data_IF_187024729033
#
_entry.id   IF_187024729033
#
_cell.length_a   1.000
_cell.length_b   1.000
_cell.length_c   1.000
_cell.angle_alpha   90.00
_cell.angle_beta   90.00
_cell.angle_gamma   90.00
#
_symmetry.space_group_name_H-M   'P 1'
#
loop_
_entity.id
_entity.type
_entity.pdbx_description
1 polymer ?
#
# COMPACT_ATOMS: atom_id res chain seq x y z
N UNK A 1 -28.43 -8.41 -17.44
CA UNK A 1 -27.58 -9.45 -17.17
C UNK A 1 -26.08 -9.53 -15.71
N UNK A 2 -26.59 -10.00 -14.81
CA UNK A 2 -25.60 -9.97 -13.96
C UNK A 2 -24.19 -10.67 -14.32
N UNK A 3 -23.00 -9.61 -14.28
CA UNK A 3 -20.93 -10.05 -14.87
C UNK A 3 -20.82 -10.49 -13.30
N UNK A 4 -19.66 -11.05 -13.76
CA UNK A 4 -18.26 -11.80 -12.32
C UNK A 4 -18.26 -10.64 -11.44
N UNK A 5 -18.34 -9.26 -11.78
CA UNK A 5 -17.72 -8.29 -10.56
C UNK A 5 -19.25 -7.83 -10.15
N UNK A 6 -20.63 -7.90 -10.38
CA UNK A 6 -21.82 -7.30 -9.75
C UNK A 6 -21.97 -8.99 -8.93
N UNK A 7 -21.88 -9.81 -9.60
CA UNK A 7 -22.06 -11.45 -8.52
C UNK A 7 -20.96 -10.97 -7.44
N UNK A 8 -19.90 -11.18 -7.77
CA UNK A 8 -18.99 -10.72 -6.46
C UNK A 8 -19.31 -9.82 -5.59
N UNK A 9 -19.85 -8.51 -5.74
CA UNK A 9 -20.02 -7.58 -5.15
C UNK A 9 -21.82 -8.29 -4.13
N UNK A 10 -22.48 -8.96 -4.76
CA UNK A 10 -23.60 -9.56 -4.02
C UNK A 10 -23.17 -10.47 -3.06
N UNK A 11 -22.39 -11.60 -3.48
CA UNK A 11 -22.09 -12.34 -2.50
C UNK A 11 -20.48 -11.82 -1.59
N UNK A 12 -20.49 -10.88 -2.03
CA UNK A 12 -19.49 -9.96 -0.64
C UNK A 12 -20.55 -9.15 0.56
N UNK A 13 -21.77 -8.74 -0.35
CA UNK A 13 -22.90 -8.06 0.80
C UNK A 13 -23.90 -9.54 1.31
N UNK A 14 -24.00 -10.90 0.67
CA UNK A 14 -24.59 -12.26 1.29
C UNK A 14 -23.20 -12.42 2.69
N UNK A 15 -22.34 -11.93 2.13
CA UNK A 15 -21.14 -12.65 3.46
C UNK A 15 -21.45 -11.32 4.71
N UNK A 16 -21.40 -9.96 4.36
CA UNK A 16 -22.03 -8.79 5.52
C UNK A 16 -22.94 -9.07 5.76
N UNK A 17 -24.08 -9.75 5.42
CA UNK A 17 -25.43 -9.96 6.26
C UNK A 17 -25.70 -10.95 6.57
N UNK A 18 -24.63 -12.25 6.24
CA UNK A 18 -24.84 -13.57 7.15
C UNK A 18 -23.56 -13.42 8.07
N UNK A 19 -23.08 -12.41 8.36
CA UNK A 19 -22.11 -12.42 9.99
C UNK A 19 -22.60 -11.18 10.27
N UNK A 20 -23.67 -10.81 10.09
CA UNK A 20 -24.33 -9.46 11.05
C UNK A 20 -24.06 -10.04 12.39
N UNK A 21 -25.07 -10.72 13.02
CA UNK A 21 -25.45 -11.43 14.20
C UNK A 21 -23.84 -11.71 14.76
N UNK A 22 -23.08 -11.92 14.27
CA UNK A 22 -21.44 -12.17 15.03
C UNK A 22 -21.03 -10.78 15.21
N UNK A 23 -21.11 -9.99 14.13
CA UNK A 23 -20.83 -8.47 14.45
C UNK A 23 -21.24 -8.27 15.63
N UNK A 24 -22.68 -7.92 15.76
CA UNK A 24 -23.43 -7.39 16.23
C UNK A 24 -23.03 -8.10 18.00
N UNK A 25 -22.44 -9.21 18.02
CA UNK A 25 -22.07 -10.14 19.51
C UNK A 25 -20.55 -9.72 19.50
N UNK A 26 -19.90 -8.60 19.40
CA UNK A 26 -18.77 -7.81 19.18
C UNK A 26 -18.95 -6.08 19.38
N UNK A 27 -20.43 -5.74 19.38
CA UNK A 27 -20.56 -4.44 19.75
C UNK A 27 -19.92 -3.60 20.88
N UNK A 28 -20.27 -4.52 21.92
CA UNK A 28 -19.10 -4.01 23.51
C UNK A 28 -17.89 -3.63 22.67
N UNK A 29 -17.34 -4.85 22.59
CA UNK A 29 -15.41 -4.39 22.09
C UNK A 29 -15.23 -3.16 21.15
N UNK A 30 -16.60 -3.43 20.39
CA UNK A 30 -16.21 -1.89 19.02
C UNK A 30 -16.53 -0.13 19.91
N UNK A 31 -17.21 -0.49 21.22
CA UNK A 31 -17.83 0.74 21.77
C UNK A 31 -16.46 0.97 22.85
N UNK A 32 -16.23 -0.27 23.24
CA UNK A 32 -15.09 -0.22 24.35
C UNK A 32 -13.60 0.49 23.45
N UNK A 33 -13.51 0.36 22.56
CA UNK A 33 -12.18 0.54 21.63
C UNK A 33 -12.54 1.68 21.35
N UNK A 34 -13.71 2.22 20.96
CA UNK A 34 -14.17 3.63 20.41
C UNK A 34 -13.98 4.27 21.41
N UNK A 35 -14.56 4.33 22.35
CA UNK A 35 -14.64 5.27 24.23
C UNK A 35 -13.36 5.32 24.28
N UNK A 36 -12.37 4.31 24.21
CA UNK A 36 -10.76 4.61 24.56
C UNK A 36 -9.68 5.41 23.33
N UNK A 37 -10.24 5.36 22.22
CA UNK A 37 -9.92 6.51 20.82
C UNK A 37 -10.69 7.56 21.57
N UNK A 38 -11.94 7.97 21.92
CA UNK A 38 -12.16 9.44 22.09
C UNK A 38 -11.39 9.94 23.17
N UNK A 39 -10.98 8.90 24.33
CA UNK A 39 -10.83 9.52 25.71
C UNK A 39 -9.22 9.64 24.91
N UNK A 40 -8.67 9.02 24.61
CA UNK A 40 -7.05 9.29 24.07
C UNK A 40 -6.99 11.02 23.03
N UNK A 41 -8.23 11.12 22.71
CA UNK A 41 -8.58 12.27 21.58
C UNK A 41 -8.68 13.67 22.20
N UNK A 42 -9.10 13.33 23.67
CA UNK A 42 -9.13 14.32 24.44
C UNK A 42 -7.80 14.61 25.35
N UNK A 43 -6.71 13.61 25.41
CA UNK A 43 -5.94 14.01 26.27
C UNK A 43 -4.48 14.75 25.23
N UNK A 44 -3.97 16.21 26.15
CA UNK A 44 -2.97 16.60 25.46
C UNK A 44 -1.53 16.53 26.04
N UNK A 45 -1.02 15.51 25.00
CA UNK A 45 0.13 14.22 26.05
C UNK A 45 1.37 15.54 25.95
N UNK A 46 1.11 16.87 25.25
CA UNK A 46 2.27 17.68 25.00
C UNK A 46 2.20 18.70 26.26
N UNK A 47 1.28 18.58 26.58
CA UNK A 47 1.14 20.19 28.04
C UNK A 47 1.60 19.97 29.25
N UNK A 48 1.87 18.27 29.64
CA UNK A 48 2.72 17.73 30.89
C UNK A 48 3.05 16.30 30.83
N UNK A 49 4.20 16.22 31.53
CA UNK A 49 4.37 14.95 31.76
C UNK A 49 3.00 13.88 32.36
N UNK A 50 2.28 14.38 33.32
CA UNK A 50 1.11 13.25 33.69
C UNK A 50 0.17 13.07 32.11
N UNK A 51 -0.31 14.07 31.90
CA UNK A 51 -1.02 14.18 30.46
C UNK A 51 -0.02 12.81 29.31
N UNK A 52 0.90 13.06 29.31
CA UNK A 52 1.79 11.96 28.26
C UNK A 52 1.76 10.41 28.88
N UNK A 53 1.38 10.38 29.78
CA UNK A 53 1.66 9.22 30.47
C UNK A 53 0.34 8.58 30.69
N UNK A 54 -0.95 9.72 31.33
CA UNK A 54 -1.97 8.91 30.53
C UNK A 54 -2.14 8.49 29.44
N UNK A 55 -1.71 9.55 28.59
CA UNK A 55 -1.61 9.35 26.65
C UNK A 55 -1.48 7.80 26.70
N UNK A 56 -0.28 7.56 26.86
CA UNK A 56 0.20 6.32 26.79
C UNK A 56 -0.67 5.21 27.28
N UNK A 57 -0.76 4.87 28.32
CA UNK A 57 -1.55 3.93 29.27
C UNK A 57 -2.84 3.89 28.56
N UNK A 58 -3.47 4.70 28.08
CA UNK A 58 -4.72 4.42 26.92
C UNK A 58 -4.12 3.97 25.47
N UNK A 59 -3.07 4.47 25.04
CA UNK A 59 -2.45 3.91 24.03
C UNK A 59 -2.45 2.27 23.72
N UNK A 60 -1.92 2.52 24.46
CA UNK A 60 -1.27 0.94 25.22
C UNK A 60 -2.86 -0.26 25.36
N UNK A 61 -4.13 0.58 25.99
CA UNK A 61 -4.97 -0.70 25.99
C UNK A 61 -5.78 -0.46 24.98
N UNK A 62 -6.28 0.75 23.79
CA UNK A 62 -6.25 0.92 22.19
C UNK A 62 -5.30 -0.32 21.20
N UNK A 63 -4.14 -0.30 21.91
CA UNK A 63 -3.58 -1.19 21.07
C UNK A 63 -3.66 -3.01 21.00
N UNK A 64 -4.20 -3.03 22.52
CA UNK A 64 -4.37 -4.47 23.20
C UNK A 64 -5.66 -4.71 22.79
N UNK A 65 -6.76 -3.68 22.55
CA UNK A 65 -7.89 -4.06 22.01
C UNK A 65 -7.92 -4.17 20.61
N UNK A 66 -7.68 -3.22 20.16
CA UNK A 66 -7.40 -3.09 18.31
C UNK A 66 -6.69 -4.36 17.77
N UNK A 67 -5.79 -5.31 18.41
CA UNK A 67 -5.32 -6.45 18.11
C UNK A 67 -6.34 -7.08 17.73
N UNK A 68 -7.47 -7.32 19.05
CA UNK A 68 -8.44 -8.46 19.14
C UNK A 68 -9.67 -7.92 17.80
N UNK A 69 -10.18 -6.44 17.76
CA UNK A 69 -10.95 -6.09 16.91
C UNK A 69 -10.06 -6.25 15.07
N UNK A 70 -9.00 -6.09 15.17
CA UNK A 70 -8.77 -6.56 13.76
C UNK A 70 -8.69 -7.81 13.27
N UNK A 71 -8.28 -8.76 14.46
CA UNK A 71 -8.47 -10.63 14.11
C UNK A 71 -9.64 -11.09 14.00
N UNK A 72 -10.77 -10.16 14.78
CA UNK A 72 -11.98 -11.13 14.97
C UNK A 72 -12.75 -10.51 13.99
N UNK A 73 -12.63 -8.82 13.48
CA UNK A 73 -13.38 -8.26 12.82
C UNK A 73 -12.82 -7.37 10.95
N UNK A 74 -12.19 -6.66 11.57
CA UNK A 74 -11.37 -5.98 10.12
C UNK A 74 -10.77 -7.07 9.51
N UNK A 75 -9.82 -7.79 9.82
CA UNK A 75 -9.55 -8.90 8.81
C UNK A 75 -10.01 -9.82 7.89
N UNK A 76 -11.12 -10.44 8.42
CA UNK A 76 -12.02 -11.41 7.78
C UNK A 76 -12.38 -10.61 6.45
N UNK A 77 -13.20 -9.38 7.08
CA UNK A 77 -13.71 -8.50 6.05
C UNK A 77 -12.82 -8.35 4.51
N UNK A 78 -11.38 -7.66 5.21
CA UNK A 78 -10.47 -7.41 4.41
C UNK A 78 -10.08 -8.69 3.59
N UNK A 79 -9.70 -9.90 4.23
CA UNK A 79 -9.76 -10.89 3.02
C UNK A 79 -10.69 -11.11 2.52
N UNK A 80 -12.11 -11.10 2.55
CA UNK A 80 -13.52 -11.15 1.95
C UNK A 80 -13.47 -10.15 0.65
N UNK A 81 -12.88 -8.73 1.04
CA UNK A 81 -13.31 -7.77 0.13
C UNK A 81 -11.76 -8.48 -1.30
N UNK A 82 -10.92 -8.79 -0.83
CA UNK A 82 -9.97 -9.01 -1.59
C UNK A 82 -10.08 -11.00 -2.22
N UNK A 83 -10.89 -11.86 -1.50
CA UNK A 83 -11.06 -12.93 -2.21
C UNK A 83 -11.99 -13.13 -3.02
N UNK A 84 -13.56 -11.72 -3.05
CA UNK A 84 -14.32 -11.55 -3.59
C UNK A 84 -13.38 -10.58 -4.93
N UNK A 85 -12.76 -10.09 -4.97
CA UNK A 85 -12.20 -9.40 -6.12
C UNK A 85 -12.67 -7.66 -6.04
N UNK A 86 -13.29 -7.14 -4.68
CA UNK A 86 -14.42 -6.00 -4.98
C UNK A 86 -13.57 -5.05 -4.61
N UNK A 87 -12.65 -4.43 -3.85
CA UNK A 87 -11.82 -3.30 -4.41
C UNK A 87 -10.05 -3.56 -4.04
N UNK A 88 -9.83 -2.85 -4.47
CA UNK A 88 -8.14 -2.20 -3.78
C UNK A 88 -8.42 -1.68 -2.65
N UNK A 89 -8.22 -2.29 -1.44
CA UNK A 89 -7.85 -1.44 0.45
C UNK A 89 -6.45 -1.12 0.43
N UNK A 90 -5.66 -1.31 -0.54
CA UNK A 90 -4.62 -1.31 -0.29
C UNK A 90 -3.77 0.33 0.23
N UNK A 91 -5.11 1.51 -0.97
CA UNK A 91 -5.07 2.64 -0.23
C UNK A 91 -6.39 3.54 -0.54
N UNK A 92 -6.25 5.16 0.33
CA UNK A 92 -7.52 5.13 0.51
C UNK A 92 -8.49 5.76 -0.47
N UNK A 93 -7.81 5.27 -1.46
CA UNK A 93 -8.45 6.14 -2.81
C UNK A 93 -9.91 4.90 -3.36
N UNK A 94 -10.88 4.16 -2.74
CA UNK A 94 -11.44 3.05 -2.60
C UNK A 94 -12.41 2.64 -4.45
N UNK A 95 -11.72 2.49 -5.15
CA UNK A 95 -12.52 1.91 -6.92
C UNK A 95 -13.50 1.10 -6.72
N UNK A 96 -14.25 0.29 -6.41
CA UNK A 96 -15.23 -0.59 -6.39
C UNK A 96 -15.48 -1.20 -8.25
N UNK A 97 -15.01 -2.75 -8.28
CA UNK A 97 -14.17 -3.16 -9.31
C UNK A 97 -15.61 -2.90 -10.29
N UNK A 98 -16.84 -3.57 -9.72
CA UNK A 98 -18.28 -3.47 -10.22
C UNK A 98 -18.42 -2.63 -10.47
N UNK A 99 -18.45 -1.31 -10.40
CA UNK A 99 -18.70 0.54 -10.63
C UNK A 99 -19.29 0.40 -12.11
N UNK A 100 -18.28 -0.08 -13.33
CA UNK A 100 -18.78 0.33 -14.44
C UNK A 100 -19.71 -0.97 -14.66
N UNK A 101 -19.75 -1.79 -14.23
CA UNK A 101 -20.76 -3.09 -14.52
C UNK A 101 -22.06 -3.39 -13.84
N UNK A 102 -22.34 -2.22 -12.84
CA UNK A 102 -23.28 -1.88 -12.01
C UNK A 102 -24.05 -0.79 -12.93
N UNK A 103 -23.59 0.16 -13.64
CA UNK A 103 -24.12 1.08 -14.73
C UNK A 103 -24.42 -0.13 -16.48
N UNK A 104 -24.00 -1.11 -16.40
CA UNK A 104 -23.95 -1.82 -17.55
C UNK A 104 -25.87 -2.09 -17.33
N UNK A 105 -25.57 -2.61 -15.78
CA UNK A 105 -26.43 -3.55 -15.37
C UNK A 105 -27.92 -2.96 -15.65
N UNK A 106 -27.53 -1.40 -15.20
CA UNK A 106 -28.65 -0.23 -15.05
C UNK A 106 -29.34 -0.28 -16.38
N UNK A 107 -28.66 -0.42 -17.47
CA UNK A 107 -29.10 -0.30 -19.11
C UNK A 107 -29.71 -1.41 -19.62
N UNK A 108 -29.30 -2.59 -19.11
CA UNK A 108 -29.69 -3.78 -19.89
C UNK A 108 -30.35 -4.60 -19.10
N UNK A 109 -31.06 -4.58 -18.16
CA UNK A 109 -31.07 -5.82 -16.88
C UNK A 109 -32.56 -6.24 -17.40
N UNK A 110 -32.83 -7.73 -17.39
CA UNK A 110 -33.85 -8.31 -18.09
C UNK A 110 -34.55 -8.34 -16.57
N UNK A 111 -36.26 -8.71 -16.42
CA UNK A 111 -36.53 -8.90 -15.65
C UNK A 111 -36.36 -10.00 -14.62
N UNK A 112 -35.61 -11.08 -14.89
CA UNK A 112 -34.74 -12.30 -13.97
C UNK A 112 -33.87 -11.71 -12.83
N UNK A 113 -33.47 -10.57 -13.82
CA UNK A 113 -32.05 -10.02 -12.64
C UNK A 113 -32.57 -9.05 -11.82
N UNK A 114 -33.54 -8.92 -11.18
CA UNK A 114 -34.51 -7.52 -10.67
C UNK A 114 -34.65 -8.25 -8.83
N UNK A 115 -35.18 -9.87 -9.16
CA UNK A 115 -34.58 -10.23 -7.56
C UNK A 115 -33.65 -10.42 -7.15
N UNK A 116 -32.50 -10.69 -7.57
CA UNK A 116 -31.28 -10.94 -6.93
C UNK A 116 -31.15 -9.41 -6.54
N UNK A 117 -31.29 -8.38 -7.80
CA UNK A 117 -30.76 -6.91 -7.42
C UNK A 117 -31.48 -6.46 -6.18
N UNK A 118 -33.04 -6.72 -5.50
CA UNK A 118 -33.37 -5.94 -4.26
C UNK A 118 -33.15 -6.85 -3.27
N UNK A 119 -32.78 -8.56 -3.89
CA UNK A 119 -32.71 -9.09 -2.32
C UNK A 119 -30.87 -8.91 -1.86
N UNK A 120 -29.56 -8.40 -2.87
CA UNK A 120 -28.93 -7.51 -2.51
C UNK A 120 -29.38 -6.24 -1.61
N UNK A 121 -29.87 -5.89 -2.17
CA UNK A 121 -30.29 -4.39 -1.72
C UNK A 121 -31.13 -4.26 0.04
N UNK A 122 -31.86 -4.76 -0.09
CA UNK A 122 -31.98 -5.52 1.52
C UNK A 122 -31.59 -6.21 2.65
N UNK A 123 -30.61 -7.13 1.81
CA UNK A 123 -29.49 -7.53 2.86
C UNK A 123 -28.44 -6.54 2.93
N UNK A 124 -28.37 -5.56 2.19
CA UNK A 124 -27.04 -4.37 2.53
C UNK A 124 -27.93 -3.82 3.76
N UNK A 125 -28.84 -3.48 3.37
CA UNK A 125 -29.77 -2.41 4.27
C UNK A 125 -29.68 -3.04 5.56
N UNK A 126 -30.23 -4.35 5.27
CA UNK A 126 -30.08 -4.70 6.86
C UNK A 126 -28.89 -4.80 7.87
N UNK A 127 -27.86 -5.10 6.73
CA UNK A 127 -26.41 -4.79 8.27
C UNK A 127 -26.20 -3.35 8.31
N UNK A 128 -26.30 -2.43 7.34
CA UNK A 128 -26.08 -1.22 7.95
C UNK A 128 -26.84 -0.41 8.68
N UNK A 129 -28.10 -0.64 8.89
CA UNK A 129 -29.23 -0.58 9.70
C UNK A 129 -28.56 -1.03 11.02
N UNK A 130 -28.80 -1.89 11.10
CA UNK A 130 -28.31 -3.02 12.85
C UNK A 130 -26.78 -2.93 13.30
N UNK A 131 -25.82 -2.71 11.84
CA UNK A 131 -24.59 -2.49 12.66
C UNK A 131 -24.02 -1.19 12.91
N UNK A 132 -23.28 -0.98 13.53
CA UNK A 132 -22.43 0.26 14.14
C UNK A 132 -21.03 0.11 13.62
N UNK A 133 -20.76 -0.14 12.64
CA UNK A 133 -19.54 -0.33 11.89
C UNK A 133 -18.80 0.67 11.31
N UNK A 134 -19.69 2.10 11.37
CA UNK A 134 -18.78 3.00 10.56
C UNK A 134 -17.18 3.48 10.65
N UNK A 135 -16.90 3.28 11.82
CA UNK A 135 -15.33 3.40 12.09
C UNK A 135 -14.35 2.64 11.58
N UNK A 136 -14.44 1.20 11.17
CA UNK A 136 -13.64 0.49 10.65
C UNK A 136 -13.93 0.45 8.50
N UNK A 137 -12.73 0.04 8.19
CA UNK A 137 -12.98 0.62 7.25
C UNK A 137 -13.96 1.85 6.38
N UNK A 138 -14.04 2.74 7.25
CA UNK A 138 -14.47 4.05 6.39
C UNK A 138 -14.67 4.36 5.05
N UNK A 139 -13.34 4.31 4.29
CA UNK A 139 -13.73 4.66 3.42
C UNK A 139 -13.89 3.90 2.06
N UNK A 140 -13.93 2.47 2.57
CA UNK A 140 -14.33 1.02 1.78
C UNK A 140 -15.93 1.40 1.99
N UNK A 141 -16.25 1.33 3.01
CA UNK A 141 -17.80 1.73 3.09
C UNK A 141 -18.51 2.54 2.67
N UNK A 142 -17.98 4.14 3.04
CA UNK A 142 -18.21 5.19 2.45
C UNK A 142 -18.37 4.95 1.03
N UNK A 143 -17.48 4.41 0.33
CA UNK A 143 -17.47 4.10 -1.48
C UNK A 143 -18.25 3.49 -1.84
N UNK A 144 -18.91 2.46 -1.08
CA UNK A 144 -19.71 1.21 -1.18
C UNK A 144 -21.27 1.89 -1.11
N UNK A 145 -21.36 2.39 0.01
CA UNK A 145 -22.73 3.04 0.33
C UNK A 145 -22.91 4.16 -0.91
N UNK A 146 -22.22 4.97 -1.11
CA UNK A 146 -22.32 5.84 -2.06
C UNK A 146 -22.16 5.10 -3.53
N UNK A 147 -22.00 4.23 -3.76
CA UNK A 147 -22.28 3.58 -5.32
C UNK A 147 -23.10 3.13 -5.49
N UNK A 148 -23.53 1.90 -4.37
CA UNK A 148 -24.96 1.24 -4.20
C UNK A 148 -25.75 2.05 -4.58
N UNK A 149 -25.95 3.38 -3.55
CA UNK A 149 -27.19 3.88 -3.61
C UNK A 149 -26.95 5.03 -4.96
N UNK A 150 -26.16 4.97 -5.29
CA UNK A 150 -26.03 5.57 -6.95
C UNK A 150 -26.64 4.31 -7.81
N UNK A 151 -26.68 3.23 -7.55
CA UNK A 151 -27.10 2.37 -8.27
C UNK A 151 -29.10 1.61 -8.02
N UNK A 152 -28.93 1.46 -6.93
CA UNK A 152 -30.49 1.66 -6.31
C UNK A 152 -31.35 2.49 -6.77
N UNK A 153 -30.85 3.73 -6.54
CA UNK A 153 -31.84 5.06 -6.67
C UNK A 153 -32.15 4.65 -8.47
N UNK A 154 -31.92 4.05 -9.39
CA UNK A 154 -32.23 3.75 -10.28
C UNK A 154 -33.60 3.02 -10.46
N UNK A 155 -33.53 2.08 -9.66
CA UNK A 155 -34.35 0.97 -9.14
C UNK A 155 -35.81 1.42 -7.81
N UNK A 156 -35.93 2.29 -7.53
CA UNK A 156 -36.71 3.02 -6.55
C UNK A 156 -38.22 3.17 -6.98
N UNK A 157 -39.07 2.12 -6.65
CA UNK A 157 -40.33 2.42 -7.09
C UNK A 157 -41.06 4.12 -6.12
N UNK A 158 -40.58 4.67 -5.32
CA UNK A 158 -41.02 6.20 -5.02
C UNK A 158 -40.03 7.09 -4.58
N UNK A 159 -39.85 7.92 -4.51
CA UNK A 159 -39.42 9.05 -3.66
C UNK A 159 -38.31 9.05 -3.43
N UNK A 160 -38.73 8.29 -2.01
CA UNK A 160 -38.02 7.75 -1.13
C UNK A 160 -37.02 7.25 -0.94
N UNK A 161 -35.73 7.30 -0.45
CA UNK A 161 -33.99 6.58 -0.74
C UNK A 161 -33.95 6.06 0.92
N UNK A 162 -33.62 4.89 0.79
CA UNK A 162 -33.61 4.15 1.74
C UNK A 162 -31.39 4.21 2.26
N UNK A 163 -31.06 4.60 1.39
CA UNK A 163 -29.91 5.38 1.67
C UNK A 163 -29.39 6.11 2.13
N UNK A 164 -30.14 7.35 2.25
CA UNK A 164 -30.46 8.54 2.90
C UNK A 164 -29.82 8.68 4.33
N UNK A 165 -30.17 7.57 5.16
CA UNK A 165 -30.21 7.15 6.50
C UNK A 165 -28.69 7.01 6.50
N UNK A 166 -28.02 6.26 5.79
CA UNK A 166 -26.73 5.79 6.00
C UNK A 166 -25.66 6.93 5.33
N UNK A 167 -26.11 8.19 4.99
CA UNK A 167 -24.91 9.28 4.98
C UNK A 167 -24.45 9.22 6.82
N UNK A 168 -23.31 9.16 7.17
CA UNK A 168 -22.86 9.41 8.00
C UNK A 168 -22.64 10.79 8.45
N UNK A 169 -23.39 11.73 8.97
CA UNK A 169 -22.97 13.15 9.38
C UNK A 169 -22.44 13.84 8.26
N UNK A 170 -23.10 14.43 7.24
CA UNK A 170 -22.94 15.80 7.03
C UNK A 170 -24.12 16.27 7.64
N UNK A 171 -23.82 17.53 8.22
CA UNK A 171 -24.82 18.08 9.18
C UNK A 171 -26.28 17.99 8.16
N UNK A 172 -27.42 17.46 8.85
CA UNK A 172 -28.68 17.82 7.45
C UNK A 172 -28.92 19.20 7.45
N UNK A 173 -29.46 19.44 6.42
CA UNK A 173 -29.63 20.60 5.83
C UNK A 173 -31.02 21.15 7.17
N UNK A 174 -31.66 20.44 7.23
CA UNK A 174 -32.70 20.51 8.49
C UNK A 174 -32.66 21.46 9.54
N UNK A 175 -31.36 21.23 9.83
CA UNK A 175 -30.61 22.60 11.41
C UNK A 175 -30.70 23.35 10.99
N UNK A 176 -30.79 24.08 9.85
CA UNK A 176 -29.91 25.62 9.45
C UNK A 176 -31.16 27.02 9.54
N UNK A 177 -31.21 26.68 11.20
CA UNK A 177 -31.98 28.27 11.59
C UNK A 177 -30.70 29.34 11.35
N UNK A 178 -30.74 30.76 11.32
CA UNK A 178 -29.62 31.29 10.79
C UNK A 178 -28.56 30.91 11.81
N UNK A 179 -28.48 31.56 12.84
CA UNK A 179 -28.01 30.88 14.26
C UNK A 179 -27.16 29.82 13.93
N UNK A 180 -27.34 28.51 13.41
CA UNK A 180 -26.80 27.27 12.94
C UNK A 180 -25.38 27.15 12.40
N UNK A 181 -25.79 28.30 10.91
CA UNK A 181 -25.66 28.65 10.22
C UNK A 181 -24.40 29.77 10.51
N UNK A 182 -24.61 30.48 11.31
CA UNK A 182 -23.75 31.50 11.86
C UNK A 182 -22.37 30.76 12.93
N UNK A 183 -23.47 30.00 13.66
CA UNK A 183 -22.33 29.61 14.59
C UNK A 183 -21.29 28.27 13.56
N UNK A 184 -21.67 27.69 12.85
CA UNK A 184 -21.01 26.56 12.14
C UNK A 184 -19.90 27.36 10.98
N UNK A 185 -20.30 28.80 10.20
CA UNK A 185 -19.66 29.85 9.39
C UNK A 185 -18.58 30.04 10.84
N UNK A 186 -19.22 30.63 12.07
CA UNK A 186 -17.86 31.33 13.12
C UNK A 186 -16.67 30.06 13.88
N UNK A 187 -17.41 28.75 13.37
CA UNK A 187 -16.28 28.30 14.00
C UNK A 187 -15.59 27.88 12.56
N UNK A 188 -15.92 27.75 11.14
CA UNK A 188 -15.12 27.40 9.72
C UNK A 188 -14.07 28.93 9.67
N UNK A 189 -14.85 29.45 10.35
CA UNK A 189 -13.71 31.20 9.94
C UNK A 189 -12.80 31.16 11.38
N UNK A 190 -13.13 30.94 12.73
CA UNK A 190 -12.46 30.97 13.66
C UNK A 190 -11.18 30.30 13.80
N UNK A 191 -11.21 29.06 13.19
CA UNK A 191 -10.85 28.04 12.93
C UNK A 191 -9.52 28.49 11.40
N UNK A 192 -9.67 29.06 11.24
CA UNK A 192 -8.56 29.66 10.21
C UNK A 192 -7.64 30.77 10.54
N UNK A 193 -6.34 30.55 9.86
CA UNK A 193 -5.33 31.17 10.23
C UNK A 193 -5.34 32.59 9.12
N UNK A 194 -4.86 33.36 9.73
CA UNK A 194 -4.82 34.82 8.56
C UNK A 194 -4.20 35.12 7.42
N UNK A 195 -2.93 33.71 7.26
CA UNK A 195 -1.76 33.61 6.74
C UNK A 195 -2.63 33.53 5.17
N UNK A 196 -2.03 34.49 4.07
CA UNK A 196 -2.29 34.72 2.91
C UNK A 196 -0.97 35.07 2.26
N UNK A 197 -0.66 34.29 1.00
CA UNK A 197 0.46 34.27 0.18
C UNK A 197 -0.19 34.93 -1.35
N UNK A 198 0.53 35.63 -1.84
CA UNK A 198 0.26 36.05 -3.20
C UNK A 198 0.90 35.11 -4.34
N UNK A 199 2.16 34.38 -3.81
CA UNK A 199 2.69 33.91 -4.62
C UNK A 199 3.25 32.46 -4.05
N UNK A 200 3.24 31.38 -4.54
CA UNK A 200 3.62 30.06 -4.40
C UNK A 200 4.84 29.75 -3.99
N UNK A 201 6.16 30.77 -4.37
CA UNK A 201 7.36 31.28 -4.00
C UNK A 201 7.59 31.49 -2.53
N UNK A 202 6.49 32.18 -1.77
CA UNK A 202 6.80 32.87 -0.75
C UNK A 202 5.72 32.28 0.62
N UNK A 203 4.82 31.49 0.10
CA UNK A 203 4.24 30.46 0.92
C UNK A 203 5.19 28.97 1.00
N UNK A 204 6.12 28.44 -0.07
CA UNK A 204 6.79 27.59 0.29
C UNK A 204 8.13 27.96 0.94
N UNK A 205 8.30 29.44 1.10
CA UNK A 205 9.50 29.50 1.57
C UNK A 205 9.38 29.98 2.93
N UNK A 206 7.82 30.27 3.34
CA UNK A 206 7.27 30.59 4.81
C UNK A 206 7.21 28.82 5.74
N UNK A 207 6.66 27.82 4.55
CA UNK A 207 6.82 26.90 4.84
C UNK A 207 7.96 26.33 5.26
N UNK A 208 9.05 26.27 4.45
CA UNK A 208 10.23 25.78 5.24
C UNK A 208 10.78 26.34 6.25
N UNK A 209 10.25 27.69 6.42
CA UNK A 209 11.40 27.92 7.96
C UNK A 209 10.52 27.78 9.13
N UNK A 210 8.66 27.16 9.03
CA UNK A 210 8.49 26.83 9.84
C UNK A 210 8.94 25.49 10.40
N UNK A 211 9.22 24.38 9.67
CA UNK A 211 9.10 23.18 9.76
C UNK A 211 11.19 22.84 10.31
N UNK A 212 11.48 24.25 10.21
CA UNK A 212 13.07 23.83 10.23
C UNK A 212 13.45 22.98 11.52
N UNK A 213 13.34 22.88 12.48
CA UNK A 213 13.47 22.91 13.79
C UNK A 213 12.22 21.25 14.32
N UNK A 214 11.12 20.76 13.09
CA UNK A 214 10.46 19.90 12.88
C UNK A 214 10.98 18.35 11.82
N UNK A 215 10.83 17.33 12.63
CA UNK A 215 10.83 15.97 12.61
C UNK A 215 9.66 15.46 11.51
N UNK A 216 9.19 14.50 10.37
CA UNK A 216 8.39 14.01 9.85
C UNK A 216 7.59 13.15 11.32
N UNK A 217 5.94 13.59 11.24
CA UNK A 217 5.37 12.97 12.09
C UNK A 217 5.21 11.58 11.83
N UNK A 218 5.18 10.42 13.25
CA UNK A 218 5.10 9.01 12.91
C UNK A 218 4.05 8.24 12.17
N UNK A 219 2.44 8.91 11.95
CA UNK A 219 1.97 8.64 10.43
C UNK A 219 2.51 8.62 9.36
N UNK A 220 3.79 9.11 8.92
CA UNK A 220 4.03 8.79 7.73
C UNK A 220 5.70 8.12 7.92
N UNK A 221 5.72 7.50 8.79
CA UNK A 221 6.86 6.45 9.20
C UNK A 221 7.04 5.68 7.38
N UNK A 222 6.16 5.75 6.90
CA UNK A 222 6.44 5.03 5.46
C UNK A 222 7.10 5.92 4.92
N UNK A 223 7.22 6.94 4.91
CA UNK A 223 7.72 7.99 3.54
C UNK A 223 8.82 8.06 4.39
N UNK A 224 9.17 8.30 5.39
CA UNK A 224 10.58 8.25 6.67
C UNK A 224 11.50 6.99 6.22
N UNK A 225 10.02 5.80 6.36
CA UNK A 225 11.27 4.47 5.68
C UNK A 225 11.62 4.60 4.63
N UNK A 226 11.14 4.64 3.14
CA UNK A 226 11.30 4.43 1.98
C UNK A 226 12.21 5.86 1.48
N UNK A 227 12.45 7.20 2.13
CA UNK A 227 13.62 7.67 2.22
C UNK A 227 14.71 7.53 2.89
N UNK A 228 14.39 6.52 3.70
CA UNK A 228 15.57 6.24 4.29
C UNK A 228 16.54 4.77 3.91
N UNK A 229 15.41 4.09 3.15
CA UNK A 229 16.09 3.00 2.64
C UNK A 229 16.51 3.19 1.26
N UNK A 230 16.12 4.60 0.61
CA UNK A 230 16.61 5.23 -1.08
C UNK A 230 18.43 5.96 -0.57
N UNK A 231 18.47 6.25 0.88
CA UNK A 231 19.54 7.17 1.71
C UNK A 231 20.53 5.45 1.50
N UNK A 232 20.02 4.42 2.22
CA UNK A 232 20.84 3.45 2.84
C UNK A 232 21.23 3.17 0.93
N UNK A 233 20.50 2.89 0.07
CA UNK A 233 20.32 2.50 -1.28
C UNK A 233 21.93 3.27 -1.77
N UNK A 234 21.26 4.68 -1.90
CA UNK A 234 22.41 5.23 -1.98
C UNK A 234 23.63 5.48 -1.92
N UNK A 235 23.69 4.91 -0.47
CA UNK A 235 25.28 5.02 0.06
C UNK A 235 25.88 4.02 -0.24
N UNK A 236 24.91 2.90 -0.30
CA UNK A 236 25.72 1.50 -0.50
C UNK A 236 25.98 1.64 -2.20
N UNK A 237 25.47 2.01 -3.21
CA UNK A 237 25.59 2.07 -4.54
C UNK A 237 26.73 1.87 -5.03
N UNK A 238 27.13 1.00 -6.25
CA UNK A 238 28.68 0.69 -6.35
C UNK A 238 28.57 1.20 -8.09
N UNK A 239 27.38 0.85 -8.98
CA UNK A 239 26.77 0.86 -9.99
C UNK A 239 26.02 2.45 -10.05
N UNK A 240 26.63 2.79 -11.41
CA UNK A 240 25.74 4.10 -12.01
C UNK A 240 24.33 3.51 -11.63
N UNK A 241 24.00 2.82 -12.50
CA UNK A 241 22.19 2.39 -12.56
C UNK A 241 21.38 2.28 -11.21
N UNK A 242 22.46 2.36 -10.32
CA UNK A 242 21.50 2.11 -8.69
C UNK A 242 21.52 3.33 -8.42
N UNK A 243 22.45 4.59 -8.50
CA UNK A 243 22.49 5.91 -8.59
C UNK A 243 21.37 6.43 -9.38
N UNK A 244 21.25 6.09 -10.88
CA UNK A 244 20.08 6.70 -11.57
C UNK A 244 19.00 6.24 -11.08
N UNK A 245 18.70 5.28 -10.64
CA UNK A 245 17.41 5.14 -9.73
C UNK A 245 17.33 5.62 -8.49
N UNK A 246 17.94 5.66 -7.60
CA UNK A 246 17.81 6.58 -6.97
C UNK A 246 17.69 8.38 -7.40
N UNK A 247 17.84 8.48 -7.93
CA UNK A 247 17.62 10.40 -8.72
C UNK A 247 16.45 10.16 -9.08
N UNK A 248 15.87 9.01 -9.88
CA UNK A 248 14.49 8.84 -10.61
C UNK A 248 13.67 8.86 -9.43
N UNK A 249 14.17 8.48 -8.40
CA UNK A 249 13.16 8.03 -7.37
C UNK A 249 12.84 8.96 -6.82
N UNK A 250 14.23 9.91 -6.56
CA UNK A 250 13.60 11.13 -5.94
C UNK A 250 13.22 12.30 -6.14
N UNK A 251 13.74 12.61 -7.53
CA UNK A 251 13.47 13.39 -8.54
C UNK A 251 11.90 13.26 -8.73
N UNK A 252 11.03 12.42 -8.56
CA UNK A 252 9.73 11.70 -9.07
C UNK A 252 8.84 12.28 -7.64
N UNK A 253 9.95 12.00 -6.42
CA UNK A 253 9.24 12.46 -5.47
C UNK A 253 9.41 13.66 -4.97
N UNK A 254 10.20 14.72 -5.55
CA UNK A 254 9.82 15.96 -5.20
C UNK A 254 8.81 16.61 -6.55
N UNK A 255 8.78 16.35 -7.40
CA UNK A 255 7.62 16.50 -8.32
C UNK A 255 6.08 16.25 -7.42
N UNK A 256 6.03 15.09 -6.97
CA UNK A 256 4.63 15.01 -6.41
C UNK A 256 4.30 15.73 -4.96
N UNK A 257 5.84 15.89 -3.84
CA UNK A 257 5.53 16.70 -2.83
C UNK A 257 5.17 17.97 -2.99
N UNK A 258 5.64 18.94 -4.51
CA UNK A 258 5.32 19.71 -5.11
C UNK A 258 4.08 20.26 -5.65
N UNK A 259 3.76 19.31 -6.43
CA UNK A 259 1.99 19.33 -6.55
C UNK A 259 1.69 19.03 -5.39
N UNK A 260 1.05 18.38 -4.66
CA UNK A 260 0.84 18.13 -2.81
C UNK A 260 0.71 19.61 -2.22
N UNK A 261 2.01 20.31 -2.10
CA UNK A 261 2.11 21.72 -2.22
C UNK A 261 1.23 22.68 -2.87
N UNK A 262 1.49 22.51 -4.46
CA UNK A 262 0.55 23.49 -4.62
C UNK A 262 -1.05 23.22 -4.93
N UNK A 263 -1.48 22.29 -4.85
CA UNK A 263 -2.67 22.06 -4.26
C UNK A 263 -3.21 22.32 -2.94
N UNK A 264 -2.00 22.48 -2.02
CA UNK A 264 -2.45 22.82 -0.82
C UNK A 264 -2.72 24.71 -0.87
N UNK A 265 -1.71 25.09 -1.56
CA UNK A 265 -1.66 26.69 -1.93
C UNK A 265 -3.01 26.79 -2.83
N UNK A 266 -3.46 26.56 -3.96
CA UNK A 266 -4.29 27.22 -4.48
C UNK A 266 -5.69 26.67 -3.52
N UNK A 267 -5.99 25.49 -3.00
CA UNK A 267 -7.00 25.26 -2.60
C UNK A 267 -7.12 26.37 -1.05
N UNK A 268 -6.07 26.75 -0.52
CA UNK A 268 -6.02 27.19 0.43
C UNK A 268 -5.80 26.42 1.94
N UNK A 269 -5.61 25.25 1.69
CA UNK A 269 -5.64 24.40 2.79
C UNK A 269 -4.77 24.80 3.95
N UNK A 270 -4.06 25.53 3.58
CA UNK A 270 -3.02 25.41 4.76
C UNK A 270 -3.83 26.73 6.13
N UNK A 271 -4.69 27.45 5.33
CA UNK A 271 -5.03 28.14 6.39
C UNK A 271 -5.55 27.81 7.72
N UNK A 272 -6.29 26.24 7.30
CA UNK A 272 -7.19 25.41 8.34
C UNK A 272 -6.31 24.85 9.57
N UNK A 273 -6.55 25.83 11.15
CA UNK A 273 -5.48 25.28 12.02
C UNK A 273 -5.98 23.73 12.26
N UNK A 274 -5.04 22.84 12.02
CA UNK A 274 -4.99 21.58 13.09
C UNK A 274 -5.01 21.61 14.69
N UNK A 275 -6.02 21.19 15.26
CA UNK A 275 -5.37 20.79 17.13
C UNK A 275 -4.80 20.01 17.15
N UNK A 276 -3.95 19.96 17.50
CA UNK A 276 -3.21 18.66 18.26
C UNK A 276 -2.38 17.97 17.10
N UNK A 277 -2.41 18.11 15.73
CA UNK A 277 -1.43 17.32 14.81
C UNK A 277 -0.63 18.51 14.17
N UNK A 278 0.17 17.97 13.59
CA UNK A 278 0.96 18.39 12.58
C UNK A 278 0.34 18.77 11.51
N UNK A 279 0.10 19.53 10.73
CA UNK A 279 -0.62 20.05 9.54
C UNK A 279 -0.26 19.18 8.53
N UNK A 280 -0.95 18.29 7.59
CA UNK A 280 -0.61 17.68 6.51
C UNK A 280 0.54 18.12 5.45
N UNK A 281 0.73 19.58 5.23
CA UNK A 281 1.41 20.76 4.27
C UNK A 281 2.60 20.36 4.67
N UNK A 282 2.80 20.51 5.95
CA UNK A 282 4.05 20.42 7.19
C UNK A 282 4.94 19.61 6.49
N UNK A 283 4.66 17.97 6.56
CA UNK A 283 4.83 16.99 6.06
C UNK A 283 5.08 16.69 4.72
N UNK A 284 4.46 17.29 4.04
CA UNK A 284 4.82 17.69 2.56
C UNK A 284 5.94 18.53 2.29
N UNK A 285 5.85 19.23 2.94
CA UNK A 285 7.55 20.62 3.03
C UNK A 285 8.59 19.93 3.79
N UNK A 286 8.52 18.84 4.87
CA UNK A 286 9.43 17.70 5.49
C UNK A 286 9.94 16.69 4.09
N UNK A 287 9.47 16.16 3.55
CA UNK A 287 9.21 15.35 2.45
C UNK A 287 10.00 16.21 1.17
N UNK A 288 9.53 17.33 0.90
CA UNK A 288 9.97 17.90 -0.25
C UNK A 288 11.80 18.16 -0.28
N UNK A 289 11.94 18.76 0.98
CA UNK A 289 13.48 19.42 1.68
C UNK A 289 14.51 18.16 1.82
N UNK A 290 13.89 16.63 2.23
CA UNK A 290 14.98 15.39 2.10
C UNK A 290 15.00 14.85 0.80
N UNK A 291 14.03 14.67 0.21
CA UNK A 291 13.97 14.21 -0.76
C UNK A 291 14.81 15.10 -2.24
N UNK A 292 14.72 16.68 -1.83
CA UNK A 292 15.80 17.22 -2.40
C UNK A 292 17.29 17.08 -2.22
N UNK A 293 17.32 16.64 -0.92
CA UNK A 293 18.68 16.50 -0.73
C UNK A 293 19.04 14.94 -1.20
N UNK A 294 18.20 14.23 -1.13
CA UNK A 294 18.78 12.76 -1.32
C UNK A 294 18.56 12.84 -2.78
N UNK A 295 17.76 13.93 -3.97
CA UNK A 295 18.41 14.08 -5.11
C UNK A 295 19.60 14.36 -5.87
N UNK A 296 20.01 15.65 -5.10
CA UNK A 296 21.20 16.22 -5.06
C UNK A 296 22.54 15.52 -4.83
N UNK A 297 22.47 14.69 -3.94
CA UNK A 297 23.14 13.48 -3.05
C UNK A 297 23.46 12.72 -4.41
N UNK A 298 22.75 11.78 -4.85
CA UNK A 298 22.55 11.12 -6.19
C UNK A 298 23.35 11.81 -7.37
N UNK A 299 22.53 12.92 -7.67
CA UNK A 299 23.62 13.41 -8.60
C UNK A 299 24.81 13.74 -8.70
N UNK A 300 25.41 14.14 -7.20
CA UNK A 300 27.07 14.22 -7.32
C UNK A 300 27.48 13.47 -6.99
N UNK A 301 26.97 12.44 -6.71
CA UNK A 301 27.50 10.75 -6.69
C UNK A 301 27.73 10.10 -7.81
N UNK A 302 26.79 10.33 -9.06
CA UNK A 302 26.66 10.00 -10.16
C UNK A 302 28.09 10.30 -11.04
N UNK A 303 28.20 12.21 -10.98
CA UNK A 303 29.15 12.83 -11.31
C UNK A 303 30.20 12.19 -10.75
N UNK A 304 30.48 11.71 -9.59
CA UNK A 304 31.79 11.51 -9.11
C UNK A 304 31.79 9.77 -9.71
N UNK A 305 31.33 8.95 -9.83
CA UNK A 305 31.58 7.63 -10.64
C UNK A 305 31.67 7.59 -12.36
N UNK A 306 31.47 8.51 -12.81
CA UNK A 306 31.96 9.23 -14.07
C UNK A 306 33.58 9.11 -14.49
N UNK A 307 34.51 9.10 -12.95
CA UNK A 307 35.65 9.64 -13.43
C UNK A 307 36.61 7.74 -13.13
N UNK A 308 37.67 7.87 -14.11
CA UNK A 308 38.40 6.77 -13.77
C UNK A 308 38.63 5.77 -12.63
N UNK A 309 38.29 4.59 -12.28
CA UNK A 309 38.62 4.02 -10.65
C UNK A 309 40.14 3.71 -10.83
N UNK A 310 40.76 4.02 -9.52
CA UNK A 310 42.11 3.16 -9.25
C UNK A 310 41.24 2.13 -8.03
N UNK A 311 42.19 0.83 -7.82
CA UNK A 311 41.81 -0.10 -7.34
C UNK A 311 41.91 -0.33 -5.57
N UNK A 312 40.84 -0.61 -4.74
CA UNK A 312 41.14 -1.38 -4.05
C UNK A 312 40.20 -2.64 -3.65
N UNK A 313 40.65 -3.44 -3.39
CA UNK A 313 39.57 -4.73 -2.98
C UNK A 313 38.45 -4.60 -2.12
N UNK A 314 37.44 -5.20 -2.41
CA UNK A 314 36.67 -5.10 -1.07
C UNK A 314 35.82 -6.75 -1.10
N UNK A 315 35.82 -7.74 0.08
CA UNK A 315 35.37 -8.38 0.37
C UNK A 315 34.14 -8.48 0.85
N UNK A 316 33.06 -9.39 -0.63
CA UNK A 316 31.51 -9.06 0.05
C UNK A 316 31.03 -9.87 0.43
N UNK A 317 30.05 -9.37 1.44
CA UNK A 317 28.98 -10.81 2.05
C UNK A 317 27.59 -9.96 1.84
N UNK A 318 26.76 -10.50 0.22
CA UNK A 318 25.19 -9.92 0.16
C UNK A 318 24.45 -10.57 1.24
N UNK A 319 23.58 -10.60 1.30
CA UNK A 319 22.39 -11.57 1.97
C UNK A 319 20.97 -11.16 1.18
N UNK A 320 20.78 -11.78 0.10
CA UNK A 320 19.72 -12.03 -0.29
C UNK A 320 19.14 -13.25 -0.20
N UNK A 321 17.97 -13.61 0.34
CA UNK A 321 17.83 -14.99 0.31
C UNK A 321 17.52 -16.14 -0.50
N UNK A 322 18.62 -16.50 -0.77
CA UNK A 322 18.77 -17.49 -2.01
C UNK A 322 17.77 -19.11 -1.94
N UNK A 323 17.23 -19.05 -3.22
CA UNK A 323 16.31 -20.29 -3.33
C UNK A 323 16.77 -21.45 -4.05
N UNK A 324 16.13 -22.42 -3.83
CA UNK A 324 16.73 -23.74 -4.62
C UNK A 324 16.65 -23.47 -6.23
N UNK A 325 16.29 -22.86 -6.58
CA UNK A 325 15.69 -22.36 -8.07
C UNK A 325 17.20 -22.04 -9.07
N UNK A 326 17.26 -20.82 -7.78
CA UNK A 326 18.83 -19.98 -8.06
C UNK A 326 20.15 -20.89 -8.36
N UNK A 327 20.13 -21.84 -7.48
CA UNK A 327 21.23 -22.85 -7.41
C UNK A 327 21.03 -24.23 -8.49
N UNK A 328 19.93 -24.72 -9.05
CA UNK A 328 19.79 -25.54 -10.21
C UNK A 328 19.92 -24.63 -11.65
N UNK A 329 19.24 -23.56 -11.70
CA UNK A 329 19.58 -22.40 -13.13
C UNK A 329 20.97 -22.32 -12.93
N UNK A 330 21.84 -22.21 -12.14
CA UNK A 330 23.44 -22.38 -11.65
C UNK A 330 23.77 -23.08 -12.49
N UNK A 331 23.25 -24.28 -11.40
CA UNK A 331 24.03 -25.66 -12.37
C UNK A 331 23.63 -26.18 -13.50
N UNK A 332 22.51 -25.44 -14.30
CA UNK A 332 22.16 -26.34 -15.23
C UNK A 332 22.88 -25.47 -16.75
N UNK A 333 23.37 -24.18 -16.21
CA UNK A 333 24.24 -22.79 -17.05
C UNK A 333 25.30 -23.15 -16.40
N UNK A 334 25.99 -23.70 -15.56
CA UNK A 334 27.50 -24.12 -15.43
C UNK A 334 27.64 -25.59 -16.30
N UNK A 335 26.85 -26.16 -16.44
CA UNK A 335 26.62 -27.46 -17.52
C UNK A 335 26.69 -26.48 -18.78
N UNK A 336 25.77 -26.01 -19.13
CA UNK A 336 25.59 -25.65 -20.99
C UNK A 336 27.07 -24.80 -21.42
N UNK A 337 27.82 -24.17 -19.67
CA UNK A 337 28.92 -23.16 -20.39
C UNK A 337 29.99 -24.00 -20.65
N UNK A 338 30.03 -25.07 -19.86
CA UNK A 338 31.31 -25.97 -20.48
C UNK A 338 31.00 -27.03 -21.03
N UNK A 339 29.70 -27.41 -21.71
CA UNK A 339 29.70 -28.31 -23.12
C UNK A 339 29.13 -29.70 -22.02
N UNK A 340 29.02 -29.84 -20.79
CA UNK A 340 28.67 -30.63 -20.18
C UNK A 340 27.43 -31.37 -19.99
N UNK A 341 27.37 -32.47 -20.20
CA UNK A 341 25.95 -33.24 -20.30
C UNK A 341 24.80 -33.04 -18.99
N UNK A 342 23.43 -32.90 -19.33
CA UNK A 342 22.87 -32.91 -18.13
C UNK A 342 22.29 -34.25 -17.49
N UNK A 343 22.52 -34.43 -16.76
CA UNK A 343 21.95 -35.71 -15.54
C UNK A 343 20.55 -36.16 -16.01
N UNK A 344 20.32 -36.54 -16.73
CA UNK A 344 18.68 -36.54 -17.08
C UNK A 344 18.02 -37.78 -16.70
N UNK A 345 16.87 -37.90 -15.49
CA UNK A 345 16.60 -39.15 -14.86
C UNK A 345 17.14 -39.80 -13.88
N UNK A 346 18.75 -38.96 -13.52
CA UNK A 346 19.36 -40.13 -12.71
C UNK A 346 19.53 -39.29 -11.31
N UNK A 347 18.09 -39.57 -10.59
CA UNK A 347 17.96 -38.50 -9.38
C UNK A 347 19.15 -39.07 -8.22
N UNK A 348 19.67 -40.08 -8.52
CA UNK A 348 20.70 -40.37 -7.50
C UNK A 348 22.09 -39.19 -7.23
N UNK A 349 22.27 -38.90 -8.48
CA UNK A 349 23.22 -38.12 -8.73
C UNK A 349 22.77 -36.83 -9.04
N UNK A 350 21.53 -36.09 -8.86
CA UNK A 350 21.36 -35.02 -8.91
C UNK A 350 20.99 -34.54 -7.10
N UNK A 351 20.45 -35.52 -6.20
CA UNK A 351 20.46 -35.58 -5.12
C UNK A 351 21.99 -35.12 -4.62
N UNK A 352 23.24 -36.22 -4.74
CA UNK A 352 24.43 -35.51 -4.59
C UNK A 352 24.73 -34.37 -5.05
N UNK A 353 24.48 -33.86 -6.17
CA UNK A 353 24.65 -32.47 -6.50
C UNK A 353 23.81 -31.49 -5.70
N UNK A 354 22.91 -31.78 -5.63
CA UNK A 354 21.72 -30.63 -4.69
C UNK A 354 22.14 -30.66 -3.23
N UNK A 355 23.26 -31.76 -2.75
CA UNK A 355 23.68 -31.76 -1.14
C UNK A 355 24.89 -30.95 -1.51
N UNK A 356 25.47 -31.40 -2.36
CA UNK A 356 27.08 -29.73 -2.59
C UNK A 356 26.54 -28.88 -2.45
N UNK A 357 25.28 -28.67 -3.59
CA UNK A 357 25.12 -26.90 -4.10
C UNK A 357 24.30 -26.21 -2.50
N UNK A 358 23.10 -27.25 -1.94
CA UNK A 358 22.43 -26.41 -1.20
C UNK A 358 22.62 -26.66 0.35
N UNK A 359 23.54 -27.89 0.33
CA UNK A 359 23.51 -28.41 1.84
C UNK A 359 22.94 -29.55 2.07
N UNK A 360 23.42 -29.98 2.78
CA UNK A 360 23.52 -31.65 3.39
C UNK A 360 21.69 -32.08 4.09
N UNK A 361 21.29 -33.13 3.16
CA UNK A 361 19.80 -33.36 3.66
C UNK A 361 18.64 -32.33 2.13
N UNK A 362 19.27 -31.62 1.68
CA UNK A 362 18.43 -30.95 0.37
C UNK A 362 18.36 -31.50 -0.80
N UNK A 363 18.70 -32.90 -1.26
CA UNK A 363 19.27 -32.92 -2.41
C UNK A 363 17.71 -33.30 -2.90
N UNK A 364 16.64 -33.96 -2.45
CA UNK A 364 15.50 -34.01 -2.99
C UNK A 364 15.12 -32.68 -3.59
N UNK A 365 15.16 -31.72 -2.72
CA UNK A 365 14.71 -30.55 -3.17
C UNK A 365 15.01 -30.00 -4.52
N UNK A 366 16.58 -30.35 -4.61
CA UNK A 366 17.18 -30.11 -5.89
C UNK A 366 16.80 -30.93 -6.97
N UNK A 367 16.74 -32.07 -6.73
CA UNK A 367 15.84 -33.22 -7.27
C UNK A 367 14.79 -32.24 -8.34
N UNK A 368 13.95 -31.85 -7.46
CA UNK A 368 12.15 -31.63 -7.69
C UNK A 368 12.25 -30.38 -8.78
N UNK A 369 13.17 -29.10 -8.02
CA UNK A 369 13.01 -28.35 -8.94
C UNK A 369 13.95 -28.14 -10.17
N UNK A 370 15.19 -29.21 -10.44
CA UNK A 370 15.84 -29.49 -11.68
C UNK A 370 14.55 -29.70 -12.67
N UNK A 371 14.03 -30.96 -12.14
CA UNK A 371 13.06 -31.37 -13.02
C UNK A 371 11.97 -30.64 -13.78
N UNK A 372 11.68 -29.34 -13.03
CA UNK A 372 10.54 -28.40 -13.40
C UNK A 372 11.26 -27.19 -14.31
N UNK A 373 12.58 -26.92 -14.02
CA UNK A 373 13.39 -26.08 -14.58
C UNK A 373 13.92 -26.82 -16.00
N UNK A 374 14.57 -27.84 -16.08
CA UNK A 374 15.02 -28.49 -17.19
C UNK A 374 13.55 -28.50 -18.48
N UNK A 375 12.64 -28.42 -18.33
CA UNK A 375 11.47 -28.25 -19.51
C UNK A 375 11.28 -27.06 -19.53
N UNK A 376 11.75 -26.17 -19.21
CA UNK A 376 11.21 -24.83 -19.71
C UNK A 376 12.33 -24.42 -20.75
N UNK A 377 12.46 -23.13 -21.72
CA UNK A 377 12.97 -22.33 -22.61
C UNK A 377 14.14 -21.43 -21.42
N UNK A 378 15.19 -21.79 -21.53
CA UNK A 378 15.66 -21.05 -20.49
C UNK A 378 16.59 -20.29 -21.77
N UNK A 379 16.33 -20.25 -22.97
CA UNK A 379 16.86 -19.31 -23.52
C UNK A 379 16.00 -17.97 -23.54
N UNK A 380 14.75 -18.39 -23.07
CA UNK A 380 13.63 -16.62 -22.62
C UNK A 380 13.91 -16.04 -21.71
N UNK A 381 14.58 -14.52 -21.85
CA UNK A 381 14.49 -14.01 -20.72
C UNK A 381 13.59 -14.26 -19.74
N UNK A 382 12.26 -13.73 -19.87
CA UNK A 382 11.09 -13.99 -18.91
C UNK A 382 11.22 -15.40 -18.17
N UNK A 383 11.55 -16.25 -18.89
CA UNK A 383 11.44 -17.33 -18.17
C UNK A 383 12.68 -17.48 -17.02
N UNK A 384 13.98 -16.83 -16.85
CA UNK A 384 14.47 -16.65 -16.02
C UNK A 384 14.33 -15.68 -14.76
N UNK A 385 13.03 -14.96 -15.25
CA UNK A 385 12.50 -13.55 -14.67
C UNK A 385 11.94 -14.22 -13.65
N UNK A 386 10.64 -15.14 -14.64
CA UNK A 386 9.97 -15.86 -13.60
C UNK A 386 10.15 -16.87 -12.47
N UNK A 387 11.72 -17.59 -12.87
CA UNK A 387 11.79 -18.36 -11.80
C UNK A 387 13.26 -17.85 -10.64
N UNK A 388 13.75 -17.08 -10.98
CA UNK A 388 15.02 -16.47 -10.51
C UNK A 388 15.17 -14.94 -9.98
N UNK A 389 13.96 -14.37 -10.61
CA UNK A 389 13.51 -12.97 -10.16
C UNK A 389 14.59 -12.15 -11.10
N UNK A 390 14.11 -10.40 -11.14
CA UNK A 390 14.89 -9.69 -12.30
C UNK A 390 16.67 -9.54 -11.58
N UNK A 391 16.77 -10.26 -10.64
CA UNK A 391 19.10 -10.27 -10.70
C UNK A 391 19.04 -11.90 -11.10
N UNK A 392 18.24 -12.19 -11.73
CA UNK A 392 18.91 -13.57 -11.65
C UNK A 392 20.31 -13.49 -12.43
N UNK A 393 20.34 -12.89 -13.53
CA UNK A 393 21.96 -12.54 -14.00
C UNK A 393 23.18 -12.81 -12.90
N UNK A 394 22.95 -11.64 -12.04
CA UNK A 394 23.97 -12.05 -10.87
C UNK A 394 23.86 -12.67 -10.04
N UNK A 395 23.07 -12.99 -9.24
CA UNK A 395 22.86 -14.22 -8.16
C UNK A 395 23.79 -16.01 -9.43
N UNK A 396 23.39 -15.84 -10.62
CA UNK A 396 23.96 -17.03 -11.18
C UNK A 396 25.62 -16.59 -11.48
N UNK A 397 26.13 -15.77 -11.46
CA UNK A 397 27.57 -15.54 -11.88
C UNK A 397 27.94 -15.78 -10.25
N UNK A 398 27.30 -15.29 -9.16
CA UNK A 398 27.91 -15.02 -7.94
C UNK A 398 27.86 -17.16 -7.34
N UNK A 399 26.86 -17.48 -7.90
CA UNK A 399 27.00 -19.05 -7.53
C UNK A 399 27.43 -20.05 -8.30
N UNK A 400 27.72 -19.63 -9.58
CA UNK A 400 28.63 -20.40 -10.10
C UNK A 400 29.89 -20.85 -9.72
N UNK A 401 30.32 -21.98 -10.67
CA UNK A 401 31.32 -22.61 -10.01
C UNK A 401 32.69 -21.82 -11.51
N UNK A 402 32.45 -21.56 -12.07
CA UNK A 402 32.91 -20.97 -12.99
C UNK A 402 31.94 -19.71 -14.07
N UNK A 403 32.79 -18.46 -13.15
CA UNK A 403 31.91 -17.36 -13.43
C UNK A 403 31.98 -17.12 -14.55
N UNK A 404 33.28 -17.11 -14.91
CA UNK A 404 34.35 -16.39 -16.58
C UNK A 404 33.79 -17.39 -17.64
N UNK A 405 33.40 -18.48 -17.81
CA UNK A 405 32.72 -19.22 -18.70
C UNK A 405 30.92 -19.28 -18.83
N UNK A 406 30.36 -18.95 -17.82
CA UNK A 406 29.07 -18.59 -17.59
C UNK A 406 28.93 -17.38 -17.66
N UNK A 407 29.59 -16.36 -17.87
CA UNK A 407 29.28 -14.91 -18.60
C UNK A 407 29.65 -14.89 -19.73
N UNK A 408 30.28 -15.76 -19.89
CA UNK A 408 30.80 -15.77 -21.91
C UNK A 408 29.93 -16.64 -22.58
N UNK A 409 29.23 -17.42 -22.10
CA UNK A 409 28.08 -18.33 -22.12
C UNK A 409 27.09 -17.51 -22.56
N UNK A 410 26.53 -16.69 -21.29
CA UNK A 410 25.25 -16.18 -21.45
C UNK A 410 25.40 -14.47 -22.29
N UNK A 411 26.16 -14.38 -22.65
CA UNK A 411 26.93 -12.99 -23.74
C UNK A 411 26.48 -13.70 -25.35
N UNK A 412 27.13 -15.24 -25.61
CA UNK A 412 27.10 -15.65 -26.44
C UNK A 412 25.73 -16.12 -27.00
N UNK A 413 24.69 -15.81 -25.99
CA UNK A 413 23.11 -16.21 -25.91
C UNK A 413 22.28 -14.86 -26.33
N UNK A 414 22.98 -13.53 -26.35
CA UNK A 414 22.28 -12.40 -26.15
C UNK A 414 21.54 -12.36 -24.52
N UNK A 415 22.27 -12.83 -23.35
CA UNK A 415 21.39 -12.81 -22.11
C UNK A 415 21.95 -12.22 -21.09
#
# INVERSE_FOLDING_TARGET
>A
MITENVQNLFDFINFLHSNKDYLLSKQNLIDETNELLQTRKSIKPNDNYKSKIEYDKIQKRISEKFDIVDAEIIFPLKEKIIELNIADISTPIINLNAKSDLFELQRNFEEDDLKPIFEAKQKYLDFRNETKFDYYLECFFFELDRTLKEFYDFFKDDDFNEFSKLQTNFVTFESLDEQGIEKAVMQLISSRNELHFEKFSDFLDYLKNEVKDLDFDERHSEVKRMLEQQKIKLENSTFQSEIDEVKIFSENAVKDFKHKLMLSFKYENYKTKTVGFMPTHYNYVLGLIEYEKLYNSAKNKSDDISLPPQPVEIETKIQEKLTAKHYVLTYVFDCNAIGESLPHGNKKELERIGNERLGTGKGNTFYKNYNTIVGKDLNAEQTLIDEAGENWRNILLQLSKNPEALEKYLQSKQM
#
